data_IF_251954365545
#
_entry.id   IF_251954365545
#
_cell.length_a   1.000
_cell.length_b   1.000
_cell.length_c   1.000
_cell.angle_alpha   90.00
_cell.angle_beta   90.00
_cell.angle_gamma   90.00
#
_symmetry.space_group_name_H-M   'P 1'
#
loop_
_entity.id
_entity.type
_entity.pdbx_description
1 polymer ?
#
# COMPACT_ATOMS: atom_id res chain seq x y z
N UNK A 1 -11.08 17.75 31.43
CA UNK A 1 -12.14 19.39 30.66
C UNK A 1 -11.21 20.33 30.05
N UNK A 2 -12.20 19.74 28.34
CA UNK A 2 -11.49 20.11 27.08
C UNK A 2 -13.06 20.79 26.67
N UNK A 3 -14.20 20.47 27.32
CA UNK A 3 -15.86 20.93 26.37
C UNK A 3 -16.09 22.84 26.16
N UNK A 4 -14.69 23.47 26.34
CA UNK A 4 -14.98 25.04 25.67
C UNK A 4 -13.80 25.50 25.25
N UNK A 5 -12.92 24.43 24.44
CA UNK A 5 -12.12 24.45 23.92
C UNK A 5 -12.25 24.17 21.75
N UNK A 6 -13.19 23.63 22.07
CA UNK A 6 -13.78 23.36 21.37
C UNK A 6 -14.52 24.23 19.55
N UNK A 7 -14.80 25.28 20.66
CA UNK A 7 -15.90 26.19 19.57
C UNK A 7 -14.67 27.23 18.92
N UNK A 8 -13.75 27.58 19.85
CA UNK A 8 -12.70 28.57 19.61
C UNK A 8 -11.80 27.79 17.95
N UNK A 9 -11.73 26.07 18.49
CA UNK A 9 -11.08 25.43 17.57
C UNK A 9 -11.19 25.35 15.91
N UNK A 10 -12.74 25.18 15.75
CA UNK A 10 -13.37 25.36 14.53
C UNK A 10 -13.24 26.95 13.63
N UNK A 11 -12.94 28.14 14.97
CA UNK A 11 -12.94 28.95 13.94
C UNK A 11 -11.04 29.54 12.88
N UNK A 12 -9.98 28.59 13.46
CA UNK A 12 -9.13 28.70 13.25
C UNK A 12 -9.25 28.04 11.53
N UNK A 13 -8.36 28.53 10.86
CA UNK A 13 -8.17 28.06 9.10
C UNK A 13 -7.33 26.73 9.60
N UNK A 14 -8.41 25.97 8.62
CA UNK A 14 -7.73 24.59 8.56
C UNK A 14 -6.08 24.54 7.73
N UNK A 15 -5.50 23.19 8.51
CA UNK A 15 -4.22 22.98 7.90
C UNK A 15 -4.20 22.56 6.96
N UNK A 16 -5.27 21.19 6.57
CA UNK A 16 -5.50 20.34 5.22
C UNK A 16 -6.90 19.56 5.75
N UNK A 17 -7.45 19.94 4.70
CA UNK A 17 -9.27 18.41 4.73
C UNK A 17 -9.43 18.13 3.15
N UNK A 18 -10.24 17.11 2.93
CA UNK A 18 -11.06 16.40 1.95
C UNK A 18 -11.53 17.10 0.70
N UNK A 19 -12.32 18.05 1.44
CA UNK A 19 -13.15 18.51 0.83
C UNK A 19 -12.40 19.68 -0.13
N UNK A 20 -11.20 19.92 0.72
CA UNK A 20 -10.27 21.38 -0.64
C UNK A 20 -9.34 20.55 -0.95
N UNK A 21 -8.71 19.36 -0.80
CA UNK A 21 -8.01 18.50 -2.02
C UNK A 21 -8.80 18.13 -3.21
N UNK A 22 -9.89 18.69 -2.97
CA UNK A 22 -10.85 17.92 -4.52
C UNK A 22 -11.62 19.08 -5.01
N UNK A 23 -11.13 20.45 -5.15
CA UNK A 23 -11.42 21.61 -5.45
C UNK A 23 -10.58 21.43 -6.37
N UNK A 24 -10.74 22.24 -8.21
CA UNK A 24 -10.30 22.11 -8.91
C UNK A 24 -9.50 23.52 -8.57
N UNK A 25 -10.55 25.01 -7.42
CA UNK A 25 -10.30 26.30 -7.78
C UNK A 25 -9.97 26.72 -6.30
N UNK A 26 -9.50 28.08 -6.37
CA UNK A 26 -9.19 27.97 -4.60
C UNK A 26 -9.45 27.78 -3.77
N UNK A 27 -8.51 27.33 -2.91
CA UNK A 27 -8.99 26.82 -1.87
C UNK A 27 -9.11 27.65 -0.60
N UNK A 28 -10.29 28.40 -0.31
CA UNK A 28 -10.46 29.57 1.07
C UNK A 28 -11.01 28.23 2.27
N UNK A 29 -9.83 29.27 3.29
CA UNK A 29 -10.11 28.02 4.66
C UNK A 29 -8.94 26.95 4.99
N UNK A 30 -8.13 26.82 4.35
CA UNK A 30 -7.15 26.00 4.18
C UNK A 30 -5.54 26.01 3.76
N UNK A 31 -4.69 26.01 4.70
CA UNK A 31 -3.10 25.70 4.41
C UNK A 31 -2.70 25.39 3.27
N UNK A 32 -2.68 24.12 3.63
CA UNK A 32 -2.19 22.74 2.14
C UNK A 32 -3.33 21.98 1.91
N UNK A 33 -3.54 22.42 0.66
CA UNK A 33 -3.53 21.94 -0.85
C UNK A 33 -3.40 20.33 -0.94
N UNK A 34 -2.01 20.35 -0.88
CA UNK A 34 -1.43 18.84 -0.98
C UNK A 34 -1.34 18.11 0.19
N UNK A 35 -1.47 16.95 0.43
CA UNK A 35 -1.23 15.83 2.07
C UNK A 35 -1.69 14.89 1.46
N UNK A 36 -1.06 13.85 2.01
CA UNK A 36 -1.51 12.46 1.87
C UNK A 36 -0.54 12.21 3.26
N UNK A 37 -1.59 10.63 3.76
CA UNK A 37 -0.82 9.99 4.57
C UNK A 37 0.56 9.53 4.69
N UNK A 38 1.07 8.88 5.60
CA UNK A 38 2.40 8.24 5.45
C UNK A 38 2.37 7.19 4.57
N UNK A 39 3.20 6.50 3.91
CA UNK A 39 2.94 4.95 3.14
C UNK A 39 2.53 3.71 3.80
N UNK A 40 1.22 3.33 3.98
CA UNK A 40 0.97 2.09 4.11
C UNK A 40 1.64 1.04 3.23
N UNK A 41 2.23 0.28 3.53
CA UNK A 41 2.48 -0.91 3.03
C UNK A 41 1.38 -2.56 3.10
N UNK A 42 1.51 -2.58 4.16
CA UNK A 42 0.81 -3.77 4.82
C UNK A 42 1.50 -5.06 4.66
N UNK A 43 2.90 -4.68 4.36
CA UNK A 43 4.24 -6.18 4.32
C UNK A 43 5.54 -5.43 4.80
N UNK A 44 5.37 -4.78 6.23
CA UNK A 44 6.52 -3.95 6.21
C UNK A 44 7.69 -4.69 6.38
N UNK A 45 7.87 -6.29 6.76
CA UNK A 45 8.75 -6.85 7.14
C UNK A 45 9.58 -7.05 5.78
N UNK A 46 8.93 -7.20 4.89
CA UNK A 46 9.12 -7.81 3.17
C UNK A 46 9.72 -6.48 2.50
N UNK A 47 9.04 -4.77 3.14
CA UNK A 47 9.53 -3.62 1.99
C UNK A 47 10.42 -2.99 2.62
N UNK A 48 10.44 -3.14 3.67
CA UNK A 48 11.62 -2.26 4.74
C UNK A 48 12.62 -2.93 5.55
N UNK A 49 13.75 -2.30 5.28
CA UNK A 49 15.09 -3.00 5.94
C UNK A 49 16.15 -2.21 5.97
N UNK A 50 16.73 -2.10 7.29
CA UNK A 50 18.37 -1.08 7.44
C UNK A 50 19.22 -1.56 6.42
N UNK A 51 19.01 -2.74 5.71
CA UNK A 51 20.21 -2.92 4.43
C UNK A 51 19.65 -3.17 3.73
N UNK A 52 19.70 -2.45 2.81
CA UNK A 52 19.56 -2.55 1.37
C UNK A 52 19.81 -3.70 0.27
N UNK A 53 20.68 -4.63 0.93
CA UNK A 53 20.46 -5.51 0.09
C UNK A 53 19.86 -7.03 0.18
N UNK A 54 19.75 -6.70 1.96
CA UNK A 54 18.74 -7.63 2.43
C UNK A 54 17.16 -7.77 1.76
N UNK A 55 16.71 -5.56 1.81
CA UNK A 55 15.35 -5.45 1.23
C UNK A 55 15.42 -6.21 -0.09
N UNK A 56 16.58 -5.85 -0.81
CA UNK A 56 16.16 -6.44 -2.48
C UNK A 56 15.94 -7.63 -2.41
N UNK A 57 16.83 -8.75 -1.68
CA UNK A 57 16.68 -10.34 -1.50
C UNK A 57 15.28 -10.80 -0.98
N UNK A 58 14.13 -9.52 0.12
CA UNK A 58 13.07 -9.69 0.69
C UNK A 58 12.16 -9.75 -0.66
N UNK A 59 12.04 -7.91 -1.25
CA UNK A 59 11.25 -8.08 -2.38
C UNK A 59 11.52 -9.05 -3.49
N UNK A 60 12.46 -9.72 -4.31
CA UNK A 60 12.56 -10.83 -4.91
C UNK A 60 12.16 -11.84 -4.66
N UNK A 61 12.86 -12.03 -3.35
CA UNK A 61 11.78 -13.76 -3.00
C UNK A 61 10.10 -13.51 -2.91
N UNK A 62 9.66 -12.48 -2.36
CA UNK A 62 7.94 -12.09 -2.75
C UNK A 62 7.64 -11.76 -4.20
N UNK A 63 7.98 -11.45 -5.11
CA UNK A 63 8.07 -11.32 -6.20
C UNK A 63 7.97 -12.35 -6.97
N UNK A 64 9.02 -13.27 -6.77
CA UNK A 64 8.84 -14.64 -7.43
C UNK A 64 7.97 -15.62 -6.78
N UNK A 65 7.82 -15.44 -5.78
CA UNK A 65 6.83 -16.46 -5.22
C UNK A 65 5.27 -15.85 -5.42
N UNK A 66 4.75 -14.77 -5.31
CA UNK A 66 3.21 -13.86 -5.67
C UNK A 66 3.75 -14.21 -7.77
N UNK A 67 4.48 -14.42 -8.30
CA UNK A 67 4.37 -15.04 -9.84
C UNK A 67 4.68 -16.31 -9.51
N UNK A 68 5.13 -17.02 -9.31
CA UNK A 68 4.73 -18.39 -9.23
C UNK A 68 3.36 -19.10 -8.57
N UNK A 69 2.52 -18.34 -7.79
CA UNK A 69 1.38 -18.66 -7.71
C UNK A 69 0.43 -18.30 -8.65
N UNK A 70 0.64 -17.20 -9.35
CA UNK A 70 -0.13 -16.46 -10.75
C UNK A 70 -0.27 -17.80 -11.83
N UNK A 71 1.21 -18.34 -12.24
CA UNK A 71 1.73 -19.43 -13.02
C UNK A 71 0.58 -20.73 -12.66
N UNK A 72 0.43 -20.93 -11.45
CA UNK A 72 -0.25 -22.12 -11.09
C UNK A 72 -1.65 -21.75 -11.29
N UNK A 73 -2.21 -20.73 -11.12
CA UNK A 73 -3.38 -19.87 -11.25
C UNK A 73 -4.32 -19.78 -12.46
N UNK A 74 -3.43 -19.83 -13.38
CA UNK A 74 -3.63 -19.92 -15.13
C UNK A 74 -3.21 -21.08 -15.66
N UNK A 75 -2.55 -22.05 -14.96
CA UNK A 75 -2.78 -23.61 -15.31
C UNK A 75 -4.15 -23.98 -14.98
N UNK A 76 -4.78 -23.68 -13.76
CA UNK A 76 -5.83 -24.29 -13.02
C UNK A 76 -6.86 -23.80 -14.30
N UNK A 77 -7.99 -24.51 -14.65
CA UNK A 77 -8.92 -24.37 -15.11
C UNK A 77 -10.06 -23.82 -14.74
N UNK A 78 -10.21 -24.17 -13.43
CA UNK A 78 -11.21 -23.83 -12.16
C UNK A 78 -11.35 -22.42 -12.39
N UNK A 79 -11.63 -21.30 -12.90
CA UNK A 79 -12.63 -20.25 -12.97
C UNK A 79 -13.41 -19.72 -11.70
N UNK A 80 -13.79 -20.84 -11.14
CA UNK A 80 -14.88 -20.25 -10.08
C UNK A 80 -14.03 -20.11 -8.83
N UNK A 81 -13.24 -20.39 -8.04
CA UNK A 81 -12.19 -20.45 -7.16
C UNK A 81 -12.07 -19.14 -6.49
N UNK A 82 -12.39 -19.14 -4.89
CA UNK A 82 -11.94 -17.76 -4.18
C UNK A 82 -10.35 -18.05 -4.05
N UNK A 83 -9.78 -16.71 -4.81
CA UNK A 83 -7.94 -16.82 -4.48
C UNK A 83 -7.84 -17.28 -3.25
N UNK A 84 -8.26 -16.87 -1.82
CA UNK A 84 -8.19 -17.04 -0.17
C UNK A 84 -8.18 -18.99 -0.65
N UNK A 85 -8.62 -19.58 -1.15
CA UNK A 85 -8.87 -21.04 -1.10
C UNK A 85 -7.69 -21.82 -2.18
N UNK A 86 -7.09 -20.83 -2.85
CA UNK A 86 -6.17 -21.47 -4.01
C UNK A 86 -4.44 -20.42 -3.51
N UNK A 87 -4.38 -19.58 -2.83
CA UNK A 87 -3.01 -18.95 -2.54
C UNK A 87 -2.58 -19.60 -1.65
N UNK A 88 -1.19 -19.97 -1.71
CA UNK A 88 -0.34 -20.35 -0.15
C UNK A 88 -0.29 -19.19 0.68
N UNK A 89 -0.19 -19.38 1.96
CA UNK A 89 -0.76 -18.54 3.01
C UNK A 89 1.07 -19.18 3.42
N UNK A 90 2.22 -18.85 3.24
CA UNK A 90 3.41 -18.68 3.49
C UNK A 90 4.09 -17.64 4.06
N UNK A 91 4.13 -16.83 5.06
CA UNK A 91 4.14 -15.46 5.63
C UNK A 91 5.64 -15.76 5.48
N UNK A 92 6.82 -16.59 5.66
CA UNK A 92 7.80 -16.34 5.14
C UNK A 92 8.55 -16.06 3.82
N UNK A 93 7.68 -15.78 2.99
CA UNK A 93 7.53 -15.49 1.33
C UNK A 93 7.01 -14.13 0.74
N UNK A 94 5.68 -14.00 1.35
CA UNK A 94 4.60 -12.88 1.09
C UNK A 94 3.55 -12.59 2.30
N UNK A 95 3.27 -11.10 2.15
CA UNK A 95 1.93 -11.19 3.10
C UNK A 95 1.13 -10.16 2.33
N UNK A 96 -0.07 -10.89 2.02
CA UNK A 96 -1.27 -10.72 1.23
C UNK A 96 -1.98 -9.97 1.64
N UNK A 97 -2.33 -8.75 0.98
CA UNK A 97 -3.12 -7.76 1.36
C UNK A 97 -4.37 -8.20 0.10
N UNK A 98 -5.48 -7.29 0.91
CA UNK A 98 -6.87 -7.11 -0.63
C UNK A 98 -6.66 -7.02 -1.87
N UNK A 99 -5.56 -5.57 -1.79
CA UNK A 99 -4.86 -5.05 -3.30
C UNK A 99 -3.98 -6.25 -3.82
N UNK A 100 -3.08 -6.83 -2.80
CA UNK A 100 -2.33 -7.98 -3.37
C UNK A 100 -3.25 -9.17 -4.51
N UNK A 101 -4.20 -9.61 -3.47
CA UNK A 101 -5.07 -10.75 -4.12
C UNK A 101 -5.68 -10.11 -4.83
N UNK A 102 -6.44 -8.44 -5.45
CA UNK A 102 -7.21 -8.18 -6.65
C UNK A 102 -6.30 -7.94 -7.63
N UNK A 103 -4.77 -7.92 -7.92
CA UNK A 103 -3.35 -7.77 -8.70
C UNK A 103 -3.44 -9.37 -8.98
N UNK A 104 -3.44 -10.32 -8.09
CA UNK A 104 -3.40 -11.43 -8.69
C UNK A 104 -4.25 -11.87 -9.39
N UNK A 105 -5.64 -11.85 -9.16
CA UNK A 105 -6.92 -12.59 -9.76
C UNK A 105 -6.43 -11.64 -10.86
N UNK A 106 -6.25 -10.47 -11.41
CA UNK A 106 -6.29 -9.87 -12.62
C UNK A 106 -5.31 -10.71 -13.35
N UNK A 107 -4.06 -11.96 -12.54
CA UNK A 107 -2.93 -11.87 -13.51
C UNK A 107 -1.87 -11.12 -13.41
N UNK A 108 -1.58 -9.78 -12.97
CA UNK A 108 -0.67 -8.68 -12.83
C UNK A 108 0.25 -9.49 -12.33
N UNK A 109 1.64 -9.30 -13.25
CA UNK A 109 2.81 -10.09 -13.12
C UNK A 109 3.69 -8.52 -12.44
N UNK A 110 4.54 -9.09 -11.53
CA UNK A 110 5.18 -8.27 -11.04
C UNK A 110 7.33 -8.60 -11.22
N UNK A 111 7.61 -7.48 -11.80
CA UNK A 111 8.89 -7.81 -11.97
C UNK A 111 10.50 -6.56 -11.05
N UNK A 112 10.74 -7.18 -10.03
CA UNK A 112 11.41 -6.25 -9.42
C UNK A 112 12.72 -5.25 -10.08
N UNK A 113 12.58 -3.86 -9.86
CA UNK A 113 13.11 -2.65 -10.23
C UNK A 113 13.85 -2.15 -9.09
N UNK A 114 15.23 -2.43 -9.25
CA UNK A 114 16.44 -1.49 -8.73
C UNK A 114 15.88 -0.29 -8.74
N UNK A 115 15.84 0.18 -9.17
CA UNK A 115 15.92 2.06 -9.19
C UNK A 115 14.40 2.23 -8.18
N UNK A 116 13.54 1.45 -7.56
CA UNK A 116 12.71 1.68 -6.73
C UNK A 116 13.03 1.32 -5.34
N UNK A 117 14.05 1.68 -5.34
CA UNK A 117 14.42 1.18 -3.67
C UNK A 117 15.42 2.91 -3.24
N UNK A 118 14.54 2.88 -2.04
CA UNK A 118 14.76 4.93 -1.81
C UNK A 118 14.41 4.72 -0.11
N UNK A 119 15.46 5.73 0.51
CA UNK A 119 15.62 5.79 1.94
C UNK A 119 14.39 6.97 2.28
N UNK A 120 13.65 6.08 3.46
CA UNK A 120 12.49 6.96 4.47
C UNK A 120 12.81 7.39 5.34
N UNK A 121 12.69 8.30 6.08
CA UNK A 121 12.28 8.91 6.98
C UNK A 121 11.41 8.41 7.74
N UNK A 122 11.33 7.41 8.76
CA UNK A 122 10.07 6.92 9.34
C UNK A 122 9.76 7.96 10.77
#
# INVERSE_FOLDING_TARGET
MTNGLEDEFLDFISIGNKESRSQKREVKDCIFKFFSNGLHSSRDSWVYNFNEKELSNNIKKTIEFYNSQINLWNQNNSRSSKVDDFVSYDDSQISWSSTLKINFKRGNINHYKSNQIGTGIV
#
